data_IF_722612035202
#
_entry.id   IF_722612035202
#
_cell.length_a   1.000
_cell.length_b   1.000
_cell.length_c   1.000
_cell.angle_alpha   90.00
_cell.angle_beta   90.00
_cell.angle_gamma   90.00
#
_symmetry.space_group_name_H-M   'P 1'
#
loop_
_entity.id
_entity.type
_entity.pdbx_description
1 polymer ?
#
# COMPACT_ATOMS: atom_id res chain seq x y z
N UNK A 1 35.62 -20.99 14.51
CA UNK A 1 34.80 -19.50 14.50
C UNK A 1 33.62 -19.59 15.09
N UNK A 2 33.50 -18.47 15.99
CA UNK A 2 32.31 -18.12 16.59
C UNK A 2 31.49 -17.32 15.98
N UNK A 3 30.27 -17.91 15.22
CA UNK A 3 29.55 -16.63 14.43
C UNK A 3 28.77 -15.82 15.89
N UNK A 4 29.55 -14.27 15.74
CA UNK A 4 28.77 -12.80 16.48
C UNK A 4 27.13 -13.07 16.13
N UNK A 5 26.34 -13.44 16.91
CA UNK A 5 24.86 -13.26 16.73
C UNK A 5 24.72 -11.81 16.71
N UNK A 6 24.77 -10.79 15.79
CA UNK A 6 24.79 -9.44 15.90
C UNK A 6 22.75 -9.35 15.57
N UNK A 7 22.57 -8.62 16.95
CA UNK A 7 21.65 -7.92 17.37
C UNK A 7 21.37 -7.41 16.17
N UNK A 8 19.71 -7.47 15.90
CA UNK A 8 19.29 -5.96 14.78
C UNK A 8 18.87 -4.86 15.45
N UNK A 9 20.09 -3.62 14.55
CA UNK A 9 19.57 -2.85 15.29
C UNK A 9 18.29 -1.92 15.86
N UNK A 10 17.93 -1.32 16.71
CA UNK A 10 16.55 -0.69 16.79
C UNK A 10 16.15 0.17 15.68
N UNK A 11 16.85 0.91 14.91
CA UNK A 11 16.41 1.76 13.81
C UNK A 11 15.52 0.53 12.55
N UNK A 12 16.44 -0.47 12.39
CA UNK A 12 16.13 -1.17 11.31
C UNK A 12 14.42 -2.03 11.77
N UNK A 13 14.21 -1.85 13.03
CA UNK A 13 13.27 -2.63 13.80
C UNK A 13 11.96 -1.89 13.39
N UNK A 14 12.20 -0.48 14.25
CA UNK A 14 11.36 0.23 13.64
C UNK A 14 10.69 0.53 12.19
N UNK A 15 12.01 0.49 10.98
CA UNK A 15 11.32 0.46 9.79
C UNK A 15 11.16 -0.74 9.26
N UNK A 16 11.20 -2.39 9.37
CA UNK A 16 10.12 -3.13 9.41
C UNK A 16 8.93 -2.89 9.90
N UNK A 17 8.70 -2.20 11.60
CA UNK A 17 7.31 -2.21 11.68
C UNK A 17 6.97 -1.60 10.88
N UNK A 18 6.89 -0.20 11.07
CA UNK A 18 6.35 0.83 9.89
C UNK A 18 6.17 0.48 8.55
N UNK A 19 7.17 -0.57 7.95
CA UNK A 19 6.96 -1.14 6.40
C UNK A 19 5.64 -2.08 6.35
N UNK A 20 5.48 -2.91 7.29
CA UNK A 20 4.25 -3.80 7.80
C UNK A 20 2.87 -2.72 7.89
N UNK A 21 2.74 -1.94 8.67
CA UNK A 21 1.84 -0.87 9.15
C UNK A 21 1.24 -0.39 7.69
N UNK A 22 2.31 0.19 7.14
CA UNK A 22 1.73 0.87 5.98
C UNK A 22 1.51 -0.41 4.86
N UNK A 23 2.20 -0.97 4.50
CA UNK A 23 0.99 -2.33 3.71
C UNK A 23 0.39 -2.63 3.91
N UNK A 24 -0.11 -2.35 4.99
CA UNK A 24 -1.68 -3.42 5.71
C UNK A 24 -2.43 -2.42 5.70
N UNK A 25 -2.22 -1.07 6.01
CA UNK A 25 -3.10 -0.01 5.71
C UNK A 25 -3.52 -0.03 4.09
N UNK A 26 -2.15 -0.21 2.85
CA UNK A 26 -2.45 0.00 1.89
C UNK A 26 -3.30 -1.05 1.02
N UNK A 27 -3.63 -1.96 1.72
CA UNK A 27 -4.15 -2.71 0.90
C UNK A 27 -5.45 -3.07 1.66
N UNK A 28 -5.79 -2.52 2.76
CA UNK A 28 -7.30 -2.26 3.76
C UNK A 28 -7.71 -1.14 2.44
N UNK A 29 -6.50 0.22 2.00
CA UNK A 29 -7.23 1.67 1.40
C UNK A 29 -7.84 0.86 0.02
N UNK A 30 -7.14 -0.17 -0.70
CA UNK A 30 -7.45 -0.92 -2.13
C UNK A 30 -8.76 -1.44 -2.25
N UNK A 31 -8.93 -2.34 -0.57
CA UNK A 31 -10.35 -2.92 -0.25
C UNK A 31 -11.19 -2.38 -0.98
N UNK A 32 -11.26 -1.28 0.50
CA UNK A 32 -12.23 -0.13 0.75
C UNK A 32 -12.40 0.93 -0.92
N UNK A 33 -11.23 1.70 -1.21
CA UNK A 33 -11.98 2.03 -2.72
C UNK A 33 -12.62 1.00 -3.83
N UNK A 34 -12.32 -0.25 -3.96
CA UNK A 34 -12.94 -1.10 -4.52
C UNK A 34 -14.76 -1.14 -4.15
N UNK A 35 -14.78 -1.03 -2.72
CA UNK A 35 -16.35 -1.22 -2.32
C UNK A 35 -16.72 0.26 -2.86
N UNK A 36 -16.40 1.05 -2.11
CA UNK A 36 -16.70 3.06 -2.61
C UNK A 36 -17.11 2.90 -4.02
N UNK A 37 -16.72 2.08 -4.82
CA UNK A 37 -16.73 2.31 -6.35
C UNK A 37 -17.61 1.59 -6.74
N UNK A 38 -17.91 0.00 -6.26
CA UNK A 38 -19.24 -0.34 -6.44
C UNK A 38 -20.50 0.35 -6.23
N UNK A 39 -20.59 1.02 -4.99
CA UNK A 39 -21.63 1.66 -4.81
C UNK A 39 -21.90 2.30 -4.98
N UNK A 40 -21.20 3.53 -5.46
CA UNK A 40 -21.08 4.63 -6.42
C UNK A 40 -21.57 4.14 -7.84
N UNK A 41 -21.07 3.54 -8.45
CA UNK A 41 -21.81 2.67 -9.51
C UNK A 41 -23.13 2.43 -9.14
N UNK A 42 -23.51 1.55 -8.50
CA UNK A 42 -24.82 1.14 -7.71
C UNK A 42 -25.97 2.75 -7.70
N UNK A 43 -25.06 3.66 -6.51
CA UNK A 43 -26.14 4.32 -6.60
C UNK A 43 -26.49 5.43 -7.74
N UNK A 44 -25.85 5.38 -8.67
CA UNK A 44 -25.87 6.05 -10.51
C UNK A 44 -26.75 5.31 -11.15
N UNK A 45 -26.62 4.14 -11.17
CA UNK A 45 -27.64 2.93 -11.79
C UNK A 45 -29.03 3.18 -11.24
N UNK A 46 -28.84 3.60 -9.58
CA UNK A 46 -30.65 3.55 -9.28
C UNK A 46 -31.06 4.73 -9.47
N UNK A 47 -30.15 6.17 -9.62
CA UNK A 47 -30.97 7.52 -10.31
C UNK A 47 -31.32 7.38 -11.60
N UNK A 48 -31.08 5.97 -12.33
CA UNK A 48 -31.74 6.15 -13.69
C UNK A 48 -30.31 6.54 -14.75
N UNK A 49 -29.07 6.73 -14.90
CA UNK A 49 -27.88 7.04 -15.39
C UNK A 49 -27.52 5.45 -16.01
N UNK A 50 -27.19 5.14 -17.35
CA UNK A 50 -26.98 3.94 -18.26
C UNK A 50 -25.87 3.51 -17.48
N UNK A 51 -26.17 1.86 -16.91
CA UNK A 51 -24.41 1.67 -16.43
C UNK A 51 -23.08 1.54 -17.13
N UNK A 52 -23.40 1.52 -18.79
CA UNK A 52 -22.25 1.65 -19.60
C UNK A 52 -21.55 3.47 -19.22
N UNK A 53 -22.16 4.03 -19.49
CA UNK A 53 -21.81 5.44 -19.38
C UNK A 53 -21.01 5.94 -17.61
N UNK A 54 -21.43 5.21 -16.91
CA UNK A 54 -21.28 5.36 -15.49
C UNK A 54 -19.97 4.59 -15.24
N UNK A 55 -20.08 3.29 -15.51
CA UNK A 55 -18.55 2.64 -15.73
C UNK A 55 -17.01 3.71 -16.47
N UNK A 56 -17.70 3.64 -17.68
CA UNK A 56 -16.67 4.44 -18.13
C UNK A 56 -16.17 5.91 -17.79
N UNK A 57 -16.93 6.91 -17.75
CA UNK A 57 -16.48 7.69 -16.72
C UNK A 57 -15.59 7.50 -15.17
N UNK A 58 -16.24 6.45 -14.43
CA UNK A 58 -16.17 6.19 -12.79
C UNK A 58 -14.80 5.54 -13.04
N UNK A 59 -14.30 4.90 -13.83
CA UNK A 59 -13.09 4.07 -13.88
C UNK A 59 -12.06 5.15 -14.25
N UNK A 60 -12.10 5.64 -14.90
CA UNK A 60 -10.84 6.59 -15.31
C UNK A 60 -10.33 7.66 -14.03
N UNK A 61 -11.76 8.45 -13.61
CA UNK A 61 -11.92 9.78 -12.88
C UNK A 61 -11.96 9.02 -11.61
N UNK A 62 -12.73 7.69 -11.16
CA UNK A 62 -12.24 7.14 -9.38
C UNK A 62 -11.64 5.98 -9.06
N UNK A 63 -12.14 5.06 -9.98
CA UNK A 63 -11.61 3.70 -9.79
C UNK A 63 -9.99 3.57 -9.73
N UNK A 64 -9.35 4.00 -11.37
CA UNK A 64 -7.74 3.55 -11.51
C UNK A 64 -6.88 4.62 -10.81
N UNK A 65 -6.89 6.30 -10.18
CA UNK A 65 -6.04 7.10 -9.36
C UNK A 65 -6.26 6.62 -8.09
N UNK A 66 -7.66 6.12 -7.43
CA UNK A 66 -7.97 4.98 -5.74
C UNK A 66 -6.62 4.03 -6.21
N UNK A 67 -6.71 3.24 -6.99
CA UNK A 67 -6.18 1.98 -7.01
C UNK A 67 -3.81 3.07 -7.09
N UNK A 68 -3.82 3.46 -8.20
CA UNK A 68 -2.69 3.77 -8.27
C UNK A 68 -2.02 4.20 -6.93
N UNK A 69 -3.05 5.38 -6.09
CA UNK A 69 -2.91 5.65 -4.72
C UNK A 69 -2.21 4.34 -3.91
N UNK A 70 -2.95 3.53 -4.06
CA UNK A 70 -2.79 2.11 -3.10
C UNK A 70 -1.61 1.81 -3.35
N UNK A 71 -1.28 1.40 -4.31
CA UNK A 71 -0.04 1.06 -5.36
C UNK A 71 1.05 1.73 -4.61
N UNK A 72 0.79 3.08 -4.61
CA UNK A 72 2.40 3.69 -4.55
C UNK A 72 2.21 3.63 -2.74
N UNK A 73 1.20 3.64 -1.98
CA UNK A 73 2.00 3.62 -0.96
C UNK A 73 2.51 2.06 -0.21
N UNK A 74 2.37 0.85 -1.37
CA UNK A 74 2.80 -0.43 -1.08
C UNK A 74 3.90 -0.07 -1.35
N UNK A 75 4.24 0.61 -2.88
CA UNK A 75 5.66 0.99 -2.39
C UNK A 75 6.76 1.84 -2.08
N UNK A 76 5.91 2.71 -1.13
CA UNK A 76 6.74 3.54 0.14
C UNK A 76 7.25 2.10 0.90
N UNK A 77 6.23 1.21 1.36
CA UNK A 77 6.67 0.23 2.67
C UNK A 77 7.46 -0.63 1.83
N UNK A 78 7.45 -0.96 0.92
CA UNK A 78 8.65 -1.93 -0.39
C UNK A 78 10.17 -0.79 0.17
N UNK A 79 10.29 0.44 -0.15
CA UNK A 79 11.38 1.06 0.14
C UNK A 79 11.89 1.07 1.78
N UNK A 80 10.60 1.38 2.15
CA UNK A 80 10.89 1.41 4.20
C UNK A 80 11.83 0.30 4.33
N UNK A 81 11.14 -1.00 3.68
CA UNK A 81 11.63 -2.45 4.07
C UNK A 81 13.07 -2.53 3.79
N UNK A 82 13.26 -1.83 2.65
CA UNK A 82 14.54 -1.79 1.75
C UNK A 82 15.75 -1.28 2.90
N UNK A 83 15.02 -0.04 2.75
CA UNK A 83 16.35 0.83 4.06
C UNK A 83 16.19 -0.10 5.32
N UNK A 84 15.25 -0.67 5.94
CA UNK A 84 15.76 -1.34 7.03
C UNK A 84 17.15 -2.30 6.95
N UNK A 85 16.58 -3.23 5.51
CA UNK A 85 17.72 -4.16 5.21
C UNK A 85 18.96 -4.09 5.20
N UNK A 86 19.28 -2.29 4.24
CA UNK A 86 20.37 -1.52 4.29
C UNK A 86 20.86 -1.65 5.61
N UNK A 87 20.42 -0.49 6.65
CA UNK A 87 20.77 -0.53 7.81
C UNK A 87 21.26 -1.32 8.95
N UNK A 88 20.82 -2.72 8.46
CA UNK A 88 21.21 -3.51 8.93
C UNK A 88 22.12 -4.57 8.62
N UNK A 89 22.74 -4.36 7.41
CA UNK A 89 23.89 -4.34 6.59
C UNK A 89 24.73 -3.44 7.12
N UNK A 90 24.54 -2.52 7.20
CA UNK A 90 25.59 -1.68 7.53
C UNK A 90 26.21 -1.69 8.71
N UNK A 91 25.33 -1.66 10.02
CA UNK A 91 25.79 -1.93 11.34
C UNK A 91 25.89 -3.60 11.22
N UNK A 92 25.93 -3.89 10.63
CA UNK A 92 27.09 -4.97 10.74
C UNK A 92 28.55 -5.10 10.56
N UNK A 93 28.69 -3.94 9.33
CA UNK A 93 30.01 -3.73 8.91
C UNK A 93 31.02 -2.87 9.82
N UNK A 94 30.62 -1.80 10.70
CA UNK A 94 30.81 -1.05 11.53
C UNK A 94 31.17 -2.14 13.20
#
# INVERSE_FOLDING_TARGET
MKAKLSKLPISSIIMYIIAIIVAAVSIGLLVNNIIIYNKLVANYVSQGYVESEVISQLIPNNLLPNIFQSIIYIGVAAILWAAGLINNKLSLRN
#
